data_IF_778039666537
#
_entry.id   IF_778039666537
#
_cell.length_a   1.000
_cell.length_b   1.000
_cell.length_c   1.000
_cell.angle_alpha   90.00
_cell.angle_beta   90.00
_cell.angle_gamma   90.00
#
_symmetry.space_group_name_H-M   'P 1'
#
loop_
_entity.id
_entity.type
_entity.pdbx_description
1 polymer ?
#
# COMPACT_ATOMS: atom_id res chain seq x y z
N UNK A 1 -2.29 -21.73 22.73
CA UNK A 1 -2.63 -21.75 21.19
C UNK A 1 -3.87 -21.53 20.31
N UNK A 2 -5.12 -22.12 20.91
CA UNK A 2 -6.58 -21.62 20.88
C UNK A 2 -6.96 -20.48 20.12
N UNK A 3 -6.21 -19.18 21.37
CA UNK A 3 -6.72 -17.91 20.74
C UNK A 3 -6.59 -17.17 19.39
N UNK A 4 -4.87 -17.90 19.13
CA UNK A 4 -4.05 -17.37 17.94
C UNK A 4 -4.88 -18.05 16.46
N UNK A 5 -5.41 -18.94 16.66
CA UNK A 5 -6.01 -19.68 15.50
C UNK A 5 -6.90 -19.53 15.06
N UNK A 6 -7.68 -18.45 14.96
CA UNK A 6 -8.85 -17.67 14.39
C UNK A 6 -7.96 -16.49 13.79
N UNK A 7 -6.49 -16.12 14.16
CA UNK A 7 -6.37 -14.80 13.71
C UNK A 7 -5.00 -15.49 12.52
N UNK A 8 -5.09 -16.65 12.61
CA UNK A 8 -3.68 -17.65 11.45
C UNK A 8 -4.98 -17.77 10.48
N UNK A 9 -6.09 -18.17 10.78
CA UNK A 9 -6.73 -18.51 10.02
C UNK A 9 -7.43 -17.48 8.67
N UNK A 10 -7.74 -16.07 9.10
CA UNK A 10 -7.88 -14.98 9.11
C UNK A 10 -6.68 -14.56 7.81
N UNK A 11 -5.43 -14.75 8.90
CA UNK A 11 -4.08 -14.39 7.91
C UNK A 11 -4.70 -15.17 6.48
N UNK A 12 -4.70 -16.54 6.03
CA UNK A 12 -4.67 -17.10 5.52
C UNK A 12 -5.61 -16.76 4.22
N UNK A 13 -6.60 -16.45 4.66
CA UNK A 13 -8.17 -16.44 3.88
C UNK A 13 -7.95 -14.78 3.45
N UNK A 14 -7.28 -14.24 3.98
CA UNK A 14 -6.90 -12.90 3.52
C UNK A 14 -5.80 -13.26 2.79
N UNK A 15 -4.98 -13.57 2.72
CA UNK A 15 -3.98 -13.96 1.59
C UNK A 15 -4.05 -14.74 0.05
N UNK A 16 -5.68 -15.56 0.34
CA UNK A 16 -5.92 -16.60 -0.18
C UNK A 16 -6.81 -15.38 -1.49
N UNK A 17 -7.98 -14.41 -0.49
CA UNK A 17 -8.26 -13.63 -1.07
C UNK A 17 -7.64 -12.68 -2.09
N UNK A 18 -6.44 -11.68 -1.53
CA UNK A 18 -5.52 -11.29 -2.08
C UNK A 18 -4.72 -11.86 -3.51
N UNK A 19 -4.44 -13.30 -3.66
CA UNK A 19 -4.12 -14.05 -4.25
C UNK A 19 -5.43 -14.19 -5.65
N UNK A 20 -6.21 -14.74 -5.21
CA UNK A 20 -7.38 -14.59 -6.19
C UNK A 20 -8.07 -13.45 -6.78
N UNK A 21 -8.29 -12.60 -5.63
CA UNK A 21 -8.27 -10.82 -6.14
C UNK A 21 -7.74 -10.11 -7.52
N UNK A 22 -5.92 -10.20 -7.07
CA UNK A 22 -4.75 -10.08 -7.69
C UNK A 22 -4.77 -10.65 -9.40
N UNK A 23 -5.39 -12.28 -9.42
CA UNK A 23 -5.89 -12.68 -10.66
C UNK A 23 -6.90 -11.85 -11.74
N UNK A 24 -8.06 -11.28 -10.95
CA UNK A 24 -9.07 -10.60 -11.32
C UNK A 24 -8.84 -9.01 -11.85
N UNK A 25 -7.95 -8.66 -11.35
CA UNK A 25 -7.27 -7.42 -11.12
C UNK A 25 -6.53 -7.86 -12.92
N UNK A 26 -5.85 -8.66 -13.08
CA UNK A 26 -4.89 -9.04 -13.87
C UNK A 26 -5.59 -9.25 -15.23
N UNK A 27 -6.99 -9.48 -15.25
CA UNK A 27 -7.80 -10.14 -16.35
C UNK A 27 -8.44 -9.03 -16.50
N UNK A 28 -8.52 -7.19 -15.96
CA UNK A 28 -8.83 -6.38 -15.97
C UNK A 28 -10.53 -6.37 -15.94
N UNK A 29 -11.04 -7.33 -15.22
CA UNK A 29 -12.24 -7.71 -14.71
C UNK A 29 -13.28 -6.65 -13.90
N UNK A 30 -12.16 -5.82 -13.33
CA UNK A 30 -13.03 -4.72 -12.66
C UNK A 30 -12.63 -3.01 -13.18
N UNK A 31 -11.87 -2.96 -14.26
CA UNK A 31 -11.33 -1.59 -14.47
C UNK A 31 -12.65 -0.86 -15.42
N UNK A 32 -13.48 -0.88 -15.25
CA UNK A 32 -14.70 0.16 -15.92
C UNK A 32 -15.36 0.30 -14.23
N UNK A 33 -15.02 -0.45 -13.10
CA UNK A 33 -15.80 -0.41 -11.59
C UNK A 33 -15.24 0.51 -11.34
N UNK A 34 -13.32 0.21 -11.30
CA UNK A 34 -12.40 0.98 -10.92
C UNK A 34 -12.58 2.64 -11.33
N UNK A 35 -12.90 2.38 -12.61
CA UNK A 35 -12.33 4.34 -13.18
C UNK A 35 -13.94 4.62 -12.58
N UNK A 36 -15.10 4.29 -12.97
CA UNK A 36 -16.14 4.97 -12.06
C UNK A 36 -16.44 5.04 -11.16
N UNK A 37 -15.82 4.56 -9.92
CA UNK A 37 -15.87 4.30 -8.97
C UNK A 37 -14.91 6.09 -8.41
N UNK A 38 -13.57 5.83 -8.86
CA UNK A 38 -12.36 7.02 -8.53
C UNK A 38 -13.28 8.36 -9.17
N UNK A 39 -13.80 7.85 -10.50
CA UNK A 39 -14.54 9.53 -10.63
C UNK A 39 -15.86 9.85 -9.62
N UNK A 40 -16.78 9.16 -9.17
CA UNK A 40 -17.47 9.70 -8.40
C UNK A 40 -17.32 9.61 -7.52
N UNK A 41 -15.89 9.22 -6.66
CA UNK A 41 -15.67 9.64 -5.26
C UNK A 41 -14.51 11.22 -5.77
N UNK A 42 -13.84 11.10 -6.90
CA UNK A 42 -13.41 12.84 -6.51
C UNK A 42 -14.40 13.96 -7.01
N UNK A 43 -15.79 13.47 -7.90
CA UNK A 43 -16.31 14.45 -8.26
C UNK A 43 -17.65 15.17 -6.91
N UNK A 44 -17.52 13.77 -5.78
CA UNK A 44 -18.05 14.66 -4.51
C UNK A 44 -17.45 15.09 -3.64
N UNK A 45 -16.09 14.64 -3.25
CA UNK A 45 -14.89 14.86 -2.89
C UNK A 45 -14.29 16.55 -3.24
N UNK A 46 -14.23 17.38 -2.47
CA UNK A 46 -14.23 18.95 -2.53
C UNK A 46 -12.46 19.22 -2.71
N UNK A 47 -11.81 19.81 -3.73
CA UNK A 47 -10.83 19.94 -3.85
C UNK A 47 -9.53 20.76 -2.67
N UNK A 48 -10.38 20.79 -1.64
CA UNK A 48 -10.01 21.47 -0.74
C UNK A 48 -8.91 20.94 0.60
N UNK A 49 -9.31 19.47 0.56
CA UNK A 49 -9.25 18.28 0.89
C UNK A 49 -7.79 17.48 0.58
N UNK A 50 -7.69 17.77 -0.97
CA UNK A 50 -6.49 17.52 -1.57
C UNK A 50 -4.80 17.80 -0.66
N UNK A 51 -5.06 18.70 -0.56
CA UNK A 51 -4.02 19.19 0.14
C UNK A 51 -3.51 18.08 1.66
N UNK A 52 -4.82 17.88 2.26
CA UNK A 52 -4.95 17.27 3.20
C UNK A 52 -4.87 15.44 3.02
N UNK A 53 -5.28 15.56 2.16
CA UNK A 53 -5.38 13.79 1.49
C UNK A 53 -3.57 13.19 1.26
N UNK A 54 -3.08 14.44 0.53
CA UNK A 54 -1.63 14.43 -0.20
C UNK A 54 -0.67 13.90 1.28
N UNK A 55 -0.80 15.16 2.17
CA UNK A 55 0.08 14.89 3.53
C UNK A 55 0.40 13.07 3.91
N UNK A 56 -1.41 13.10 3.95
CA UNK A 56 -1.72 11.82 4.60
C UNK A 56 -0.62 10.46 3.54
N UNK A 57 -0.92 11.02 2.54
CA UNK A 57 -0.55 9.76 1.52
C UNK A 57 1.45 9.66 2.20
N UNK A 58 1.49 10.63 2.43
CA UNK A 58 3.34 10.73 2.83
C UNK A 58 3.65 9.41 3.84
N UNK A 59 2.69 9.40 4.58
CA UNK A 59 2.78 8.21 5.52
C UNK A 59 3.03 6.28 4.68
N UNK A 60 2.35 6.64 3.32
CA UNK A 60 2.75 5.35 2.76
C UNK A 60 4.15 5.07 1.91
N UNK A 61 4.34 6.54 2.05
CA UNK A 61 5.90 6.27 0.89
C UNK A 61 7.18 5.56 1.67
N UNK A 62 7.27 4.85 0.59
CA UNK A 62 8.80 3.60 1.12
C UNK A 62 9.52 4.38 2.44
N UNK A 63 10.11 5.36 2.31
CA UNK A 63 11.13 5.85 2.53
C UNK A 63 10.73 6.76 3.91
N UNK A 64 9.81 7.45 4.21
CA UNK A 64 9.10 7.87 5.13
C UNK A 64 8.34 6.72 6.41
N UNK A 65 7.87 5.71 5.48
CA UNK A 65 7.40 4.64 6.44
C UNK A 65 8.21 4.10 6.70
N UNK A 66 9.66 3.81 6.21
CA UNK A 66 10.73 2.85 7.06
C UNK A 66 11.18 3.87 8.02
N UNK A 67 11.15 4.94 7.55
CA UNK A 67 11.86 6.35 8.95
C UNK A 67 10.63 5.85 10.13
N UNK A 68 9.26 5.53 9.72
CA UNK A 68 8.45 5.54 10.82
C UNK A 68 8.62 4.24 11.86
N UNK A 69 9.26 2.75 10.72
CA UNK A 69 9.31 1.36 11.29
C UNK A 69 10.50 1.93 12.51
N UNK A 70 11.67 2.51 11.87
CA UNK A 70 13.03 2.48 12.39
C UNK A 70 13.02 3.03 14.10
N UNK A 71 11.93 4.22 14.24
CA UNK A 71 11.48 5.11 15.15
C UNK A 71 11.16 4.28 16.32
N UNK A 72 9.60 3.38 15.60
CA UNK A 72 9.05 3.00 16.55
C UNK A 72 9.85 1.84 17.17
N UNK A 73 10.32 0.87 16.13
CA UNK A 73 11.42 -0.24 16.68
C UNK A 73 12.80 0.15 18.10
N UNK A 74 13.34 1.48 17.63
CA UNK A 74 14.27 1.60 18.81
C UNK A 74 13.67 2.03 19.65
N UNK A 75 12.52 2.93 20.13
CA UNK A 75 11.84 3.53 21.10
C UNK A 75 11.17 1.91 21.80
N UNK A 76 10.37 1.06 21.16
CA UNK A 76 10.32 -0.29 21.69
C UNK A 76 11.23 -0.69 22.57
N UNK A 77 12.41 -0.87 21.95
CA UNK A 77 13.80 -1.73 22.55
C UNK A 77 13.61 -2.90 22.49
N UNK A 78 12.55 -3.59 21.59
CA UNK A 78 12.19 -4.78 21.65
C UNK A 78 12.99 -5.83 20.65
N UNK A 79 14.09 -7.11 21.32
CA UNK A 79 14.69 -8.01 20.23
C UNK A 79 14.01 -8.57 19.69
N UNK A 80 12.93 -8.77 19.46
CA UNK A 80 11.90 -9.23 18.42
C UNK A 80 12.03 -7.91 16.68
N UNK A 81 12.55 -7.19 17.10
CA UNK A 81 12.44 -5.82 15.57
C UNK A 81 13.06 -6.53 15.06
N UNK A 82 13.95 -6.98 15.02
CA UNK A 82 14.41 -7.95 13.54
C UNK A 82 13.58 -8.61 12.73
N UNK A 83 12.60 -9.35 13.27
CA UNK A 83 11.63 -9.65 12.87
C UNK A 83 10.58 -9.00 12.11
N UNK A 84 10.12 -8.36 12.84
CA UNK A 84 9.57 -7.04 12.00
C UNK A 84 9.60 -6.75 10.86
N UNK A 85 11.10 -5.96 11.02
CA UNK A 85 12.08 -5.83 9.26
C UNK A 85 12.35 -6.82 8.66
N UNK A 86 12.51 -8.17 8.87
CA UNK A 86 12.40 -8.90 7.66
C UNK A 86 10.93 -9.01 7.42
N UNK A 87 9.80 -9.16 7.98
CA UNK A 87 8.39 -9.05 7.52
C UNK A 87 8.14 -7.88 6.91
N UNK A 88 8.58 -6.72 6.69
CA UNK A 88 8.76 -5.60 6.18
C UNK A 88 9.11 -5.76 4.78
N UNK A 89 10.76 -6.44 4.68
CA UNK A 89 11.42 -6.79 3.74
C UNK A 89 10.27 -7.60 2.74
N UNK A 90 10.20 -8.97 3.25
CA UNK A 90 9.12 -9.49 2.82
C UNK A 90 7.94 -8.95 2.05
N UNK A 91 7.26 -8.15 2.71
CA UNK A 91 6.26 -7.57 2.51
C UNK A 91 6.16 -6.86 0.92
N UNK A 92 7.71 -6.05 1.08
CA UNK A 92 8.12 -5.37 -0.51
C UNK A 92 8.52 -5.98 -1.12
N UNK A 93 8.92 -7.27 -0.77
CA UNK A 93 9.24 -7.94 -1.89
C UNK A 93 7.82 -8.63 -2.73
N UNK A 94 6.98 -8.66 -1.89
CA UNK A 94 5.50 -9.12 -2.64
C UNK A 94 5.15 -8.12 -3.29
N UNK A 95 4.86 -6.53 -2.98
CA UNK A 95 4.43 -5.50 -3.18
C UNK A 95 5.19 -5.42 -5.14
N UNK A 96 6.63 -5.71 -4.98
CA UNK A 96 7.31 -5.96 -5.88
C UNK A 96 7.02 -6.98 -6.86
N UNK A 97 6.83 -7.98 -6.60
CA UNK A 97 6.60 -8.81 -7.20
C UNK A 97 5.04 -8.55 -8.17
N UNK A 98 3.87 -8.59 -7.66
CA UNK A 98 2.54 -8.35 -7.21
C UNK A 98 2.65 -6.98 -8.39
N UNK A 99 3.38 -6.25 -8.68
CA UNK A 99 3.49 -5.00 -9.66
C UNK A 99 3.81 -5.32 -11.14
N UNK A 100 5.34 -5.87 -11.02
CA UNK A 100 5.81 -6.94 -12.15
C UNK A 100 4.66 -7.95 -12.93
N UNK A 101 3.90 -8.39 -11.98
CA UNK A 101 3.29 -9.73 -12.52
C UNK A 101 1.56 -9.01 -12.79
N UNK A 102 1.06 -8.11 -12.23
CA UNK A 102 -0.40 -8.25 -12.23
C UNK A 102 -0.30 -6.86 -13.81
N UNK A 103 0.91 -6.20 -13.37
CA UNK A 103 0.42 -4.95 -14.82
C UNK A 103 -0.25 -3.73 -14.91
N UNK A 104 -0.95 -3.72 -13.54
CA UNK A 104 -2.13 -2.73 -13.79
C UNK A 104 -1.27 -1.17 -13.61
N UNK A 105 -1.77 -0.54 -15.06
CA UNK A 105 -1.75 0.68 -15.04
C UNK A 105 -2.26 1.78 -14.17
N UNK A 106 -1.60 2.90 -14.17
CA UNK A 106 -2.22 4.17 -13.09
C UNK A 106 -3.43 4.52 -13.58
N UNK A 107 -4.18 5.22 -12.71
CA UNK A 107 -5.18 6.52 -13.31
C UNK A 107 -4.42 7.35 -14.29
N UNK A 108 -5.61 7.55 -15.17
CA UNK A 108 -4.82 8.72 -15.99
C UNK A 108 -4.42 10.02 -15.33
N UNK A 109 -3.12 11.04 -15.45
CA UNK A 109 -2.27 12.10 -15.61
C UNK A 109 -3.72 12.98 -15.01
N UNK A 110 -4.38 13.37 -15.71
CA UNK A 110 -5.55 14.42 -15.57
C UNK A 110 -6.48 13.92 -14.50
N UNK A 111 -6.54 12.72 -13.93
CA UNK A 111 -7.13 12.37 -12.56
C UNK A 111 -6.41 12.47 -11.45
N UNK A 112 -5.04 12.62 -11.21
CA UNK A 112 -4.02 12.29 -10.37
C UNK A 112 -4.70 14.26 -9.38
N UNK A 113 -4.32 14.15 -8.06
CA UNK A 113 -5.27 15.60 -7.62
C UNK A 113 -4.13 15.63 -6.22
N UNK A 114 -2.65 14.87 -6.20
CA UNK A 114 -1.97 14.41 -5.93
C UNK A 114 -0.88 15.96 -5.52
N UNK A 115 -0.97 16.48 -4.82
CA UNK A 115 0.04 17.79 -4.30
C UNK A 115 1.37 16.69 -4.30
N UNK A 116 2.62 17.68 -4.79
CA UNK A 116 4.28 17.15 -4.61
C UNK A 116 4.67 18.34 -3.26
N UNK A 117 4.11 17.37 -2.08
CA UNK A 117 4.71 18.05 -0.89
C UNK A 117 5.83 18.44 -0.24
N UNK A 118 6.76 17.11 -0.75
CA UNK A 118 8.23 17.53 -0.10
C UNK A 118 8.59 15.97 -1.24
N UNK A 119 9.88 16.07 -1.92
CA UNK A 119 10.17 15.40 -2.88
C UNK A 119 11.23 15.28 -2.31
N UNK A 120 10.68 13.29 -2.10
CA UNK A 120 11.89 12.59 -1.43
C UNK A 120 12.82 12.19 -2.66
N UNK A 121 14.52 11.73 -2.95
CA UNK A 121 14.81 11.13 -3.69
C UNK A 121 14.16 9.64 -3.47
N UNK A 122 13.28 9.65 -4.57
CA UNK A 122 12.63 7.74 -4.70
C UNK A 122 13.60 7.15 -5.13
N UNK A 123 13.86 5.92 -4.56
CA UNK A 123 14.67 4.75 -5.30
C UNK A 123 13.87 4.54 -6.70
N UNK A 124 14.65 4.94 -7.86
CA UNK A 124 14.41 4.75 -9.20
C UNK A 124 13.96 3.16 -9.67
N UNK A 125 12.93 2.95 -8.65
CA UNK A 125 12.47 1.55 -9.21
C UNK A 125 10.87 2.26 -9.78
N UNK A 126 10.61 1.83 -11.29
CA UNK A 126 9.71 2.59 -12.04
C UNK A 126 8.65 1.96 -11.58
N UNK A 127 7.96 2.93 -11.05
CA UNK A 127 6.13 2.91 -10.42
C UNK A 127 5.56 2.58 -11.60
N UNK A 128 5.83 1.80 -12.76
CA UNK A 128 4.61 2.29 -14.05
C UNK A 128 3.35 1.03 -13.74
N UNK A 129 3.22 0.33 -12.30
CA UNK A 129 2.00 -0.31 -12.26
C UNK A 129 1.96 0.44 -10.38
N UNK A 130 0.39 0.27 -10.62
CA UNK A 130 -0.45 0.49 -9.55
C UNK A 130 -0.50 0.08 -8.60
N UNK A 131 -0.94 -1.36 -8.84
CA UNK A 131 -1.24 -2.22 -8.11
C UNK A 131 -0.18 -3.57 -8.11
N UNK A 132 -0.23 -4.41 -6.46
CA UNK A 132 -0.64 -4.20 -5.12
C UNK A 132 -0.30 -2.76 -4.90
N UNK A 133 -1.18 -1.79 -4.26
CA UNK A 133 -0.64 -0.71 -3.51
C UNK A 133 0.32 -0.73 -2.29
N UNK A 134 1.24 0.17 -2.64
CA UNK A 134 2.65 -0.12 -1.62
C UNK A 134 2.27 1.06 -0.95
N UNK A 135 1.63 1.96 -0.71
CA UNK A 135 0.99 3.06 0.30
C UNK A 135 -0.10 2.50 1.06
N UNK A 136 -0.91 1.71 0.83
CA UNK A 136 -1.76 1.55 1.69
C UNK A 136 -1.53 0.06 2.39
N UNK A 137 -0.52 -0.89 1.56
CA UNK A 137 0.28 -1.90 2.50
C UNK A 137 0.84 -1.89 3.92
N UNK A 138 1.78 -0.81 3.29
CA UNK A 138 3.22 0.11 4.81
C UNK A 138 2.05 0.95 5.66
N UNK A 139 1.07 1.43 5.19
CA UNK A 139 0.13 2.04 6.31
C UNK A 139 -0.62 1.33 7.54
N UNK A 140 -0.98 -0.34 7.02
CA UNK A 140 -1.39 -1.08 7.14
C UNK A 140 -0.44 -2.04 7.55
N UNK A 141 0.50 -1.94 7.50
CA UNK A 141 1.70 -2.71 8.59
C UNK A 141 2.06 -1.84 9.35
N UNK A 142 2.01 -0.80 9.57
CA UNK A 142 2.59 0.14 10.59
C UNK A 142 1.25 0.35 11.60
N UNK A 143 -0.12 -0.13 11.03
CA UNK A 143 -0.77 0.29 12.09
C UNK A 143 -1.17 -0.68 13.07
N UNK A 144 -0.58 -2.03 12.65
CA UNK A 144 -0.78 -3.13 13.71
C UNK A 144 0.09 -3.67 14.33
N UNK A 145 1.61 -3.02 14.34
CA UNK A 145 2.81 -2.48 15.33
C UNK A 145 2.34 -2.04 16.32
#
# INVERSE_FOLDING_TARGET
MKQKLPLFIFGILAFSFFVFFSYFVHKNIFLQFDFDTTVRLQDNISRRFDGAFSLLSLIGNFEIATLFLLIILILSRKLLSIFVLSFYGVFHLIELYGKSFVEQLPPPEFMLRVQKILEFPQFHVRQEFSYPSGHAGRAVFLSVL
#
